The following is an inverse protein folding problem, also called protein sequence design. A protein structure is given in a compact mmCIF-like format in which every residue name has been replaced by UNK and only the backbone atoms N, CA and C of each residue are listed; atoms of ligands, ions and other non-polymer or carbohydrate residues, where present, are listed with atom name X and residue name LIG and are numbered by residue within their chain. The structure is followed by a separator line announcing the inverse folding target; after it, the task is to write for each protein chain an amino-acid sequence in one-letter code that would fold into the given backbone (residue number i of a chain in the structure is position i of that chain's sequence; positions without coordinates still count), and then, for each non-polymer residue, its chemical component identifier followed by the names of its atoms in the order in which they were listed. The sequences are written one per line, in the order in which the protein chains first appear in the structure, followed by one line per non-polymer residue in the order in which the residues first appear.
data_IF_501724865678
#
_entry.id   IF_501724865678
#
_cell.length_a   1.000
_cell.length_b   1.000
_cell.length_c   1.000
_cell.angle_alpha   90.00
_cell.angle_beta   90.00
_cell.angle_gamma   90.00
#
_symmetry.space_group_name_H-M   'P 1'
#
loop_
_entity.id
_entity.type
_entity.pdbx_description
1 polymer ?
#
# COMPACT_ATOMS: atom_id res chain seq x y z
N UNK A 1 -9.34 59.19 -64.88
CA UNK A 1 -8.16 58.40 -64.06
C UNK A 1 -8.21 59.58 -62.64
N UNK A 2 -9.03 59.08 -61.59
CA UNK A 2 -9.25 59.77 -60.47
C UNK A 2 -10.01 58.66 -59.38
N UNK A 3 -10.05 57.33 -59.92
CA UNK A 3 -11.15 56.72 -58.81
C UNK A 3 -9.69 55.56 -58.49
N UNK A 4 -8.80 55.61 -58.86
CA UNK A 4 -7.59 54.52 -58.52
C UNK A 4 -6.50 54.45 -57.62
N UNK A 5 -6.64 56.08 -57.42
CA UNK A 5 -5.00 56.56 -56.68
C UNK A 5 -5.84 56.48 -55.21
N UNK A 6 -7.56 56.89 -54.72
CA UNK A 6 -7.25 56.92 -53.07
C UNK A 6 -7.39 55.18 -52.71
N UNK A 7 -7.21 54.56 -53.35
CA UNK A 7 -7.15 52.80 -52.77
C UNK A 7 -6.00 52.57 -52.49
N UNK A 8 -4.79 52.90 -52.62
CA UNK A 8 -3.25 52.85 -52.31
C UNK A 8 -2.86 53.41 -51.34
N UNK A 9 -3.54 54.26 -50.64
CA UNK A 9 -2.78 55.22 -49.46
C UNK A 9 -3.44 54.68 -48.30
N UNK A 10 -4.56 53.54 -48.37
CA UNK A 10 -5.46 53.37 -47.17
C UNK A 10 -5.03 51.69 -46.53
N UNK A 11 -4.08 51.26 -47.18
CA UNK A 11 -3.94 49.93 -46.75
C UNK A 11 -2.28 49.95 -46.03
N UNK A 12 -2.27 50.44 -45.89
CA UNK A 12 -0.61 50.89 -44.69
C UNK A 12 -1.12 50.75 -43.22
N UNK A 13 -2.31 51.21 -42.81
CA UNK A 13 -2.57 51.51 -41.06
C UNK A 13 -3.40 50.72 -40.80
N UNK A 14 -3.70 49.47 -41.33
CA UNK A 14 -4.58 48.38 -41.31
C UNK A 14 -3.67 46.86 -40.89
N UNK A 15 -2.46 47.15 -41.18
CA UNK A 15 -1.64 46.22 -41.49
C UNK A 15 -0.44 45.97 -40.40
N UNK A 16 0.05 46.96 -39.58
CA UNK A 16 0.30 47.22 -38.72
C UNK A 16 0.59 46.92 -37.28
N UNK A 17 -1.00 47.28 -36.98
CA UNK A 17 -1.64 47.26 -35.54
C UNK A 17 -1.58 45.46 -35.47
N UNK A 18 -1.96 44.84 -36.40
CA UNK A 18 -2.00 43.32 -36.01
C UNK A 18 -0.66 42.82 -35.95
N UNK A 19 0.63 42.83 -36.65
CA UNK A 19 1.59 42.37 -36.18
C UNK A 19 2.55 43.02 -34.47
N UNK A 20 2.51 44.35 -34.47
CA UNK A 20 2.20 44.71 -32.57
C UNK A 20 1.82 44.21 -31.93
N UNK A 21 0.66 44.21 -31.70
CA UNK A 21 -0.59 43.54 -30.95
C UNK A 21 -0.24 41.33 -31.06
N UNK A 22 0.29 40.87 -31.86
CA UNK A 22 0.96 39.71 -31.68
C UNK A 22 2.29 39.44 -31.39
N UNK A 23 3.18 40.49 -31.42
CA UNK A 23 4.28 40.94 -30.47
C UNK A 23 4.07 40.90 -29.21
N UNK A 24 3.05 41.98 -29.29
CA UNK A 24 3.01 42.16 -27.37
C UNK A 24 2.54 40.96 -26.74
N UNK A 25 1.80 39.97 -27.54
CA UNK A 25 0.60 38.60 -26.83
C UNK A 25 2.18 37.81 -26.48
N UNK A 26 2.73 37.45 -27.69
CA UNK A 26 3.75 36.38 -27.22
C UNK A 26 4.81 36.82 -26.54
N UNK A 27 5.37 38.06 -26.07
CA UNK A 27 5.91 38.80 -25.02
C UNK A 27 5.30 38.91 -23.62
N UNK A 28 4.08 39.17 -23.55
CA UNK A 28 3.42 38.76 -22.56
C UNK A 28 3.10 37.18 -21.91
N UNK A 29 3.27 36.35 -22.63
CA UNK A 29 3.34 34.94 -22.26
C UNK A 29 4.61 34.38 -21.83
N UNK A 30 5.50 35.29 -22.62
CA UNK A 30 6.87 34.94 -22.24
C UNK A 30 7.09 35.45 -20.59
N UNK A 31 6.69 36.66 -20.36
CA UNK A 31 7.00 37.36 -18.98
C UNK A 31 5.51 36.54 -17.88
N UNK A 32 4.95 36.02 -18.16
CA UNK A 32 3.82 34.95 -17.27
C UNK A 32 4.79 33.95 -17.03
N UNK A 33 5.28 33.29 -18.13
CA UNK A 33 6.04 32.12 -17.47
C UNK A 33 7.06 32.41 -16.45
N UNK A 34 8.17 33.26 -16.89
CA UNK A 34 8.91 33.68 -15.84
C UNK A 34 8.13 34.25 -14.35
N UNK A 35 7.14 35.06 -14.78
CA UNK A 35 6.76 35.27 -13.20
C UNK A 35 6.48 34.16 -12.68
N UNK A 36 5.55 33.00 -13.24
CA UNK A 36 5.41 31.76 -12.89
C UNK A 36 6.76 30.88 -12.50
N UNK A 37 7.93 30.55 -12.77
CA UNK A 37 9.30 30.29 -12.81
C UNK A 37 9.90 30.73 -11.29
N UNK A 38 9.57 31.58 -11.52
CA UNK A 38 10.17 32.69 -10.36
C UNK A 38 9.11 32.58 -9.30
N UNK A 39 7.90 32.62 -8.97
CA UNK A 39 7.16 32.00 -8.05
C UNK A 39 7.25 30.75 -7.62
N UNK A 40 7.49 30.01 -8.22
CA UNK A 40 8.08 28.80 -7.96
C UNK A 40 9.21 28.45 -7.47
N UNK A 41 10.11 29.58 -7.66
CA UNK A 41 11.66 29.56 -7.11
C UNK A 41 11.84 30.43 -5.46
N UNK A 42 10.94 31.36 -5.75
CA UNK A 42 10.50 31.78 -4.22
C UNK A 42 9.98 30.73 -3.32
N UNK A 43 9.30 30.22 -3.20
CA UNK A 43 8.48 29.38 -2.71
C UNK A 43 8.88 28.24 -1.92
N UNK A 44 10.05 27.40 -2.98
CA UNK A 44 11.15 26.50 -2.86
C UNK A 44 12.37 27.15 -2.12
N UNK A 45 12.94 28.28 -2.37
CA UNK A 45 13.46 28.98 -1.76
C UNK A 45 13.85 29.59 0.17
N UNK A 46 11.79 30.13 -0.15
CA UNK A 46 11.13 30.18 1.40
C UNK A 46 11.22 29.19 1.84
N UNK A 47 10.79 27.93 1.54
CA UNK A 47 10.90 26.41 2.46
C UNK A 47 12.53 25.97 2.55
N UNK A 48 13.49 26.16 1.96
CA UNK A 48 14.22 25.92 2.20
C UNK A 48 15.67 26.52 3.68
N UNK A 49 15.15 28.63 3.47
CA UNK A 49 15.06 28.83 4.93
C UNK A 49 14.38 28.58 5.58
N UNK A 50 12.95 27.90 5.70
CA UNK A 50 12.44 27.63 7.05
C UNK A 50 12.85 26.41 7.04
N UNK A 51 13.67 25.60 6.74
CA UNK A 51 14.57 24.07 6.93
C UNK A 51 15.38 24.57 7.84
N UNK A 52 16.41 25.07 7.02
CA UNK A 52 17.42 25.88 7.48
C UNK A 52 17.78 26.57 8.66
N UNK A 53 16.39 27.17 9.23
CA UNK A 53 15.92 27.63 10.27
C UNK A 53 15.61 26.98 11.11
N UNK A 54 14.74 26.14 11.14
CA UNK A 54 14.53 24.69 12.10
C UNK A 54 15.53 24.06 12.44
N UNK A 55 17.01 23.78 11.49
CA UNK A 55 17.82 23.13 11.87
C UNK A 55 18.77 23.52 12.83
N UNK A 56 19.05 25.20 12.56
CA UNK A 56 20.23 25.81 13.41
C UNK A 56 19.19 26.50 14.78
N UNK A 57 18.40 26.91 14.61
CA UNK A 57 17.87 27.31 15.75
C UNK A 57 16.52 26.87 16.63
N UNK A 58 16.21 25.91 16.22
CA UNK A 58 15.49 24.77 17.09
C UNK A 58 15.68 24.21 18.39
N UNK A 59 16.24 24.57 19.07
CA UNK A 59 16.78 24.94 20.30
C UNK A 59 16.98 26.21 20.88
N UNK A 60 16.75 27.10 20.21
CA UNK A 60 17.07 28.69 20.55
C UNK A 60 15.62 29.40 21.26
N UNK A 61 16.06 29.12 22.99
CA UNK A 61 14.86 29.26 23.83
C UNK A 61 14.38 30.98 23.63
N UNK A 62 14.88 31.63 23.05
CA UNK A 62 14.53 33.27 23.01
C UNK A 62 14.14 33.61 21.91
N UNK A 63 13.89 32.44 20.96
CA UNK A 63 13.55 32.32 19.31
C UNK A 63 11.88 33.29 19.25
N UNK A 64 12.06 34.02 18.58
CA UNK A 64 10.04 34.72 18.10
C UNK A 64 9.60 33.79 17.09
N UNK A 65 10.10 32.72 16.73
CA UNK A 65 9.54 31.08 16.58
C UNK A 65 9.21 30.44 17.44
N UNK A 66 9.67 30.49 18.47
CA UNK A 66 9.36 29.47 19.62
C UNK A 66 8.38 28.59 19.87
N UNK A 67 6.80 29.43 19.79
CA UNK A 67 5.85 28.50 19.90
C UNK A 67 5.53 27.50 18.75
N UNK A 68 6.14 27.86 17.25
CA UNK A 68 6.61 26.48 16.45
C UNK A 68 7.60 25.71 16.48
N UNK A 69 8.25 26.37 17.11
CA UNK A 69 9.32 25.41 17.39
C UNK A 69 9.11 24.26 18.32
N UNK A 70 8.27 24.56 19.51
CA UNK A 70 7.79 23.97 20.38
C UNK A 70 6.65 23.05 20.01
N UNK A 71 6.23 23.02 18.83
CA UNK A 71 4.77 22.64 18.10
C UNK A 71 5.56 21.37 17.51
N UNK A 72 6.33 21.75 16.62
CA UNK A 72 7.86 20.45 15.97
C UNK A 72 8.68 19.78 16.26
N UNK A 73 8.81 20.14 17.97
CA UNK A 73 9.58 19.19 18.68
C UNK A 73 8.40 18.24 19.53
N UNK A 74 7.07 18.69 19.39
CA UNK A 74 5.95 17.69 19.96
C UNK A 74 5.83 17.13 19.42
N UNK A 75 5.49 17.16 17.60
CA UNK A 75 5.10 16.54 16.68
C UNK A 75 6.45 15.31 16.06
N UNK A 76 7.87 16.18 16.46
CA UNK A 76 8.98 14.85 16.47
C UNK A 76 8.83 14.25 17.59
N UNK A 77 8.32 14.37 19.01
CA UNK A 77 8.10 13.11 19.89
C UNK A 77 7.07 12.56 19.94
N UNK A 78 5.97 12.67 19.27
CA UNK A 78 4.92 12.10 18.80
C UNK A 78 5.15 10.94 17.65
N UNK A 79 5.91 11.24 17.13
CA UNK A 79 5.94 10.35 15.46
C UNK A 79 6.92 9.51 15.92
N UNK A 80 8.40 9.84 16.75
CA UNK A 80 9.17 8.89 17.27
C UNK A 80 8.13 7.75 18.04
N UNK A 81 7.28 8.23 18.76
CA UNK A 81 6.77 7.06 19.89
C UNK A 81 5.57 6.47 18.81
N UNK A 82 4.88 6.96 17.62
CA UNK A 82 4.46 6.57 16.78
C UNK A 82 5.10 5.41 15.75
N UNK A 83 6.40 5.81 15.54
CA UNK A 83 7.50 4.66 15.10
C UNK A 83 8.00 3.03 15.68
N UNK A 84 7.66 3.64 16.95
CA UNK A 84 7.97 2.96 17.90
C UNK A 84 6.98 1.74 18.28
N UNK A 85 5.92 2.07 17.67
CA UNK A 85 4.50 1.18 18.15
C UNK A 85 4.23 0.27 16.89
N UNK A 86 4.42 0.95 15.59
CA UNK A 86 4.52 0.57 14.69
C UNK A 86 5.70 -0.73 14.46
N UNK A 87 6.88 -0.33 15.05
CA UNK A 87 7.92 -1.33 14.93
C UNK A 87 7.59 -2.50 16.13
N UNK A 88 6.93 -2.37 17.01
CA UNK A 88 6.39 -3.43 18.01
C UNK A 88 5.17 -4.56 17.40
N UNK A 89 3.78 -3.71 16.88
CA UNK A 89 3.27 -4.26 15.84
C UNK A 89 3.68 -5.08 14.65
N UNK A 90 5.02 -4.58 14.19
CA UNK A 90 5.76 -5.34 13.07
C UNK A 90 7.10 -6.04 13.09
N UNK A 91 7.48 -5.50 14.57
CA UNK A 91 8.36 -6.80 14.70
C UNK A 91 7.26 -8.36 15.17
N UNK A 92 6.99 -8.31 14.12
CA UNK A 92 6.28 -9.78 13.72
C UNK A 92 7.68 -11.20 13.64
N UNK A 93 7.19 -11.92 13.35
CA UNK A 93 8.18 -13.34 13.09
C UNK A 93 8.75 -12.87 11.49
N UNK A 94 9.78 -12.61 11.38
CA UNK A 94 10.31 -12.71 10.00
C UNK A 94 11.00 -14.30 9.26
N UNK A 95 10.06 -14.00 8.45
CA UNK A 95 10.25 -15.74 7.96
C UNK A 95 11.82 -16.32 7.80
N UNK A 96 12.40 -16.79 8.08
CA UNK A 96 14.31 -16.89 7.80
C UNK A 96 14.29 -18.00 6.30
N UNK A 97 12.85 -18.41 5.78
CA UNK A 97 13.23 -18.96 4.41
C UNK A 97 13.04 -17.94 3.33
N UNK A 98 12.33 -17.13 3.67
CA UNK A 98 11.77 -15.82 2.20
C UNK A 98 12.17 -14.93 2.82
N UNK A 99 12.48 -14.32 4.29
CA UNK A 99 12.47 -12.48 4.61
C UNK A 99 11.11 -12.01 4.96
N UNK A 100 9.50 -12.19 4.75
CA UNK A 100 8.33 -12.05 4.50
C UNK A 100 8.31 -11.61 6.20
N UNK A 101 8.08 -10.35 6.72
CA UNK A 101 7.35 -10.15 7.61
C UNK A 101 6.06 -10.62 8.05
N UNK A 102 6.14 -11.21 8.70
CA UNK A 102 4.81 -12.09 9.15
C UNK A 102 4.43 -11.74 10.98
N UNK A 103 2.65 -11.38 10.93
CA UNK A 103 2.19 -11.58 12.04
C UNK A 103 3.14 -11.80 12.93
N UNK A 104 3.41 -11.21 14.19
CA UNK A 104 4.13 -11.97 15.74
C UNK A 104 3.42 -13.03 15.95
N UNK A 105 2.33 -13.59 15.69
CA UNK A 105 1.40 -14.69 16.22
C UNK A 105 1.63 -15.87 15.40
N UNK A 106 2.18 -15.49 13.92
CA UNK A 106 2.27 -16.24 13.17
C UNK A 106 2.51 -17.69 13.47
N UNK A 107 2.04 -18.82 13.28
CA UNK A 107 2.93 -20.41 13.13
C UNK A 107 3.70 -20.67 12.12
N UNK A 108 3.26 -19.99 10.56
CA UNK A 108 3.57 -20.31 9.45
C UNK A 108 3.86 -19.19 8.65
N UNK A 109 4.85 -18.91 7.46
CA UNK A 109 4.98 -17.87 6.87
C UNK A 109 3.87 -17.77 6.21
N UNK A 110 2.93 -16.80 5.58
CA UNK A 110 1.88 -16.46 4.79
C UNK A 110 2.78 -16.42 3.19
N UNK A 111 3.51 -15.97 2.98
CA UNK A 111 4.43 -16.19 1.98
C UNK A 111 4.40 -17.05 1.44
N UNK A 112 5.64 -18.13 2.53
CA UNK A 112 6.01 -19.45 1.57
C UNK A 112 5.82 -20.87 2.12
N UNK A 113 4.82 -20.22 3.10
CA UNK A 113 4.24 -21.65 4.15
C UNK A 113 5.56 -22.20 5.34
N UNK A 114 6.44 -21.91 5.04
CA UNK A 114 7.71 -22.71 6.07
C UNK A 114 7.37 -22.00 7.73
N UNK A 115 7.78 -23.12 8.71
CA UNK A 115 7.47 -22.77 10.25
C UNK A 115 7.84 -21.71 10.83
N UNK A 116 7.15 -20.42 11.46
CA UNK A 116 8.25 -19.03 11.52
C UNK A 116 9.13 -19.48 13.13
N UNK A 117 8.05 -20.30 14.28
CA UNK A 117 8.91 -20.56 15.35
C UNK A 117 9.80 -21.70 15.02
N UNK A 118 10.98 -21.68 15.68
CA UNK A 118 11.60 -22.97 16.19
C UNK A 118 11.10 -23.68 16.94
N UNK A 119 10.28 -24.65 17.11
CA UNK A 119 9.39 -25.89 18.13
C UNK A 119 10.34 -25.83 18.86
N UNK A 120 10.04 -25.52 19.70
CA UNK A 120 10.26 -25.82 21.55
C UNK A 120 10.95 -27.40 21.23
N UNK A 121 11.75 -27.52 21.98
CA UNK A 121 12.77 -28.72 22.13
C UNK A 121 11.60 -29.45 22.53
N UNK A 122 10.61 -30.53 21.90
CA UNK A 122 10.07 -31.33 22.69
C UNK A 122 11.05 -32.39 22.99
N UNK A 123 11.01 -32.76 24.61
CA UNK A 123 11.48 -33.85 25.09
C UNK A 123 11.52 -35.09 24.24
N UNK A 124 12.76 -35.90 24.16
CA UNK A 124 13.00 -37.22 23.81
C UNK A 124 12.03 -37.88 24.81
N UNK A 125 10.51 -37.86 24.88
CA UNK A 125 9.80 -38.89 25.47
C UNK A 125 9.57 -39.82 24.16
N UNK A 126 9.04 -41.06 24.64
CA UNK A 126 8.41 -42.14 23.55
C UNK A 126 6.93 -41.66 23.80
N UNK A 127 6.94 -40.57 22.13
CA UNK A 127 5.80 -40.28 21.59
C UNK A 127 5.20 -41.41 21.17
N UNK A 128 3.63 -42.36 21.32
CA UNK A 128 2.98 -42.49 20.70
C UNK A 128 2.74 -42.33 19.11
N UNK A 129 3.33 -41.82 18.26
CA UNK A 129 3.09 -40.70 17.27
C UNK A 129 2.86 -41.47 15.68
N UNK A 130 2.28 -40.68 15.06
CA UNK A 130 2.31 -41.60 13.61
C UNK A 130 2.94 -41.10 12.45
N UNK A 131 3.53 -42.28 12.18
CA UNK A 131 4.75 -42.13 10.47
C UNK A 131 4.22 -41.61 9.48
N UNK A 132 4.74 -40.39 9.22
CA UNK A 132 3.91 -39.70 8.34
C UNK A 132 4.72 -40.70 6.86
N UNK A 133 3.81 -40.93 5.77
CA UNK A 133 3.42 -41.75 4.76
C UNK A 133 4.23 -41.39 3.86
N UNK A 134 4.85 -40.26 3.17
CA UNK A 134 5.57 -39.27 2.44
C UNK A 134 7.47 -39.57 2.97
N UNK A 135 7.65 -39.08 4.24
CA UNK A 135 8.85 -38.79 4.07
C UNK A 135 9.02 -39.81 5.65
N UNK A 136 8.77 -40.56 6.34
CA UNK A 136 8.78 -41.47 7.41
C UNK A 136 9.09 -40.66 8.69
N UNK A 137 8.78 -39.41 9.15
CA UNK A 137 9.31 -38.30 10.03
C UNK A 137 7.69 -38.99 11.55
N UNK A 138 7.70 -39.23 12.46
CA UNK A 138 7.30 -39.48 13.62
C UNK A 138 6.69 -38.39 13.63
N UNK A 139 5.02 -38.01 13.91
CA UNK A 139 4.45 -36.59 14.37
C UNK A 139 3.65 -37.28 15.29
N UNK A 140 3.26 -36.00 16.15
CA UNK A 140 2.08 -36.40 17.07
C UNK A 140 1.03 -37.40 16.87
N UNK A 141 0.20 -37.64 17.81
CA UNK A 141 -0.83 -38.44 17.22
C UNK A 141 -2.27 -37.99 16.62
N UNK A 142 -1.86 -36.58 17.40
CA UNK A 142 -3.34 -35.48 17.10
C UNK A 142 -2.61 -34.57 15.99
N UNK A 143 -1.27 -34.66 15.17
CA UNK A 143 -1.01 -33.31 13.95
C UNK A 143 -1.62 -34.19 12.79
N UNK A 144 -2.24 -32.99 12.33
CA UNK A 144 -3.19 -33.07 10.79
C UNK A 144 -2.30 -32.96 9.46
N UNK A 145 -1.31 -32.81 9.89
CA UNK A 145 0.29 -32.65 9.06
C UNK A 145 1.09 -32.78 9.22
N UNK A 146 2.68 -33.60 8.85
CA UNK A 146 4.10 -33.56 8.86
C UNK A 146 4.64 -32.67 8.92
N UNK A 147 5.08 -32.20 9.78
CA UNK A 147 5.71 -31.33 10.23
C UNK A 147 7.41 -31.07 9.61
N UNK A 148 7.67 -32.06 8.74
CA UNK A 148 9.31 -32.30 8.11
C UNK A 148 8.34 -32.20 6.86
N UNK A 149 7.18 -32.18 5.90
CA UNK A 149 7.26 -32.70 4.35
C UNK A 149 5.46 -32.06 4.46
N UNK A 150 4.90 -31.74 5.30
CA UNK A 150 3.68 -31.12 4.40
C UNK A 150 2.31 -31.59 4.31
N UNK A 151 2.79 -33.33 4.38
CA UNK A 151 1.63 -33.95 3.79
C UNK A 151 0.74 -34.23 4.92
N UNK A 152 -0.44 -33.97 4.44
CA UNK A 152 -1.88 -34.50 5.24
C UNK A 152 -1.77 -35.62 6.24
N UNK A 153 -1.96 -36.09 7.25
CA UNK A 153 -1.46 -37.36 7.88
C UNK A 153 -3.06 -37.66 9.00
N UNK A 154 -3.82 -36.65 8.73
CA UNK A 154 -4.99 -36.72 9.48
C UNK A 154 -5.50 -37.67 8.84
N UNK A 155 -5.72 -38.55 7.81
CA UNK A 155 -6.53 -40.24 7.78
C UNK A 155 -5.91 -41.26 7.85
N UNK A 156 -4.26 -41.14 7.87
CA UNK A 156 -3.84 -42.58 8.11
C UNK A 156 -3.89 -43.57 9.51
N UNK A 157 -4.65 -43.16 10.05
CA UNK A 157 -5.16 -44.53 11.30
C UNK A 157 -6.68 -44.99 10.70
N UNK A 158 -6.51 -45.84 8.99
CA UNK A 158 -6.91 -46.81 8.84
C UNK A 158 -7.11 -47.06 7.27
N UNK A 159 -6.28 -48.16 6.68
CA UNK A 159 -7.12 -48.67 5.69
C UNK A 159 -6.03 -50.27 5.34
N UNK A 160 -7.12 -51.14 5.20
CA UNK A 160 -6.95 -51.85 4.50
C UNK A 160 -8.56 -52.80 4.62
N UNK A 161 -9.19 -53.57 3.42
CA UNK A 161 -10.36 -53.11 2.87
C UNK A 161 -11.67 -54.39 2.97
N UNK A 162 -12.95 -53.82 2.59
CA UNK A 162 -13.73 -54.56 2.14
C UNK A 162 -14.85 -55.23 3.24
N UNK A 163 -16.22 -54.80 2.56
CA UNK A 163 -17.43 -55.73 2.77
C UNK A 163 -18.31 -54.78 4.09
N UNK A 164 -19.35 -53.89 3.70
CA UNK A 164 -20.98 -54.11 3.52
C UNK A 164 -21.66 -54.19 4.98
N UNK A 165 -22.47 -52.77 5.13
CA UNK A 165 -23.74 -52.97 5.27
C UNK A 165 -24.40 -51.64 5.30
N UNK A 166 -25.39 -51.53 4.93
CA UNK A 166 -26.41 -50.66 5.01
C UNK A 166 -27.36 -50.19 6.55
N UNK A 167 -27.18 -48.64 6.83
CA UNK A 167 -28.51 -48.40 7.17
C UNK A 167 -27.90 -46.75 7.99
N UNK A 168 -28.93 -46.07 7.45
CA UNK A 168 -30.10 -44.85 7.51
C UNK A 168 -29.68 -43.65 8.73
N UNK A 169 -29.06 -42.59 7.80
CA UNK A 169 -29.55 -41.36 7.44
C UNK A 169 -30.13 -40.79 8.98
N UNK A 170 -29.46 -39.27 9.42
CA UNK A 170 -29.97 -38.68 10.13
C UNK A 170 -29.00 -37.55 9.73
N UNK A 171 -29.41 -36.22 8.95
CA UNK A 171 -28.73 -34.87 8.99
C UNK A 171 -29.19 -34.07 10.34
N UNK A 172 -28.90 -33.26 10.51
CA UNK A 172 -29.41 -31.78 10.56
C UNK A 172 -27.80 -31.00 10.11
N UNK A 173 -28.43 -30.69 8.66
CA UNK A 173 -28.08 -28.88 8.39
C UNK A 173 -27.05 -28.09 8.89
N UNK A 174 -26.16 -27.87 7.61
CA UNK A 174 -25.20 -26.96 7.65
C UNK A 174 -26.19 -25.92 7.16
N UNK A 175 -25.83 -24.19 7.72
CA UNK A 175 -26.10 -23.15 6.87
C UNK A 175 -25.10 -22.36 6.23
N UNK A 176 -25.16 -22.32 5.00
CA UNK A 176 -24.13 -21.99 4.11
C UNK A 176 -24.21 -20.39 4.49
N UNK A 177 -23.10 -19.93 5.29
CA UNK A 177 -22.69 -18.83 5.62
C UNK A 177 -22.04 -18.22 3.99
N UNK A 178 -23.42 -17.19 3.68
CA UNK A 178 -22.30 -16.61 2.14
C UNK A 178 -21.76 -15.73 2.23
N UNK A 179 -20.18 -15.37 2.17
CA UNK A 179 -19.76 -14.59 1.57
C UNK A 179 -20.11 -13.65 1.45
N UNK A 180 -19.99 -12.15 2.23
CA UNK A 180 -20.75 -11.05 0.91
C UNK A 180 -20.39 -10.84 -0.29
N UNK A 181 -20.21 -11.31 -1.84
CA UNK A 181 -19.80 -11.12 -2.50
C UNK A 181 -19.63 -9.45 -2.85
N UNK A 182 -18.45 -9.06 -2.46
CA UNK A 182 -18.29 -7.41 -2.85
C UNK A 182 -17.29 -7.10 -3.99
N UNK A 183 -18.19 -6.16 -5.04
CA UNK A 183 -17.69 -5.93 -6.46
C UNK A 183 -16.17 -5.24 -6.14
N UNK A 184 -15.73 -5.61 -6.93
CA UNK A 184 -14.48 -4.87 -6.98
C UNK A 184 -14.02 -4.40 -8.40
N UNK A 185 -13.18 -3.56 -8.70
CA UNK A 185 -12.84 -2.58 -9.82
C UNK A 185 -12.19 -3.29 -10.94
N UNK A 186 -12.93 -3.13 -11.98
CA UNK A 186 -11.76 -4.05 -13.39
C UNK A 186 -10.73 -3.29 -13.73
N UNK A 187 -10.14 -2.48 -12.87
CA UNK A 187 -8.80 -2.10 -13.80
C UNK A 187 -8.25 -1.77 -12.53
N UNK A 188 -8.72 -1.64 -11.42
CA UNK A 188 -7.37 -1.82 -10.27
C UNK A 188 -7.69 -2.70 -9.34
N UNK A 189 -8.77 -3.57 -8.97
CA UNK A 189 -8.83 -4.56 -8.44
C UNK A 189 -9.20 -4.28 -7.07
N UNK A 190 -9.39 -3.16 -6.89
CA UNK A 190 -10.10 -2.58 -5.13
C UNK A 190 -11.65 -3.03 -5.11
N UNK A 191 -11.63 -2.49 -3.38
CA UNK A 191 -13.15 -3.20 -3.52
C UNK A 191 -13.68 -2.05 -3.31
N UNK A 192 -15.10 -1.99 -3.66
CA UNK A 192 -15.83 -1.42 -4.60
C UNK A 192 -17.35 -1.06 -3.56
N UNK A 193 -17.43 -0.17 -2.90
CA UNK A 193 -18.80 0.61 -2.09
C UNK A 193 -19.93 0.33 -2.71
N UNK A 194 -21.26 -0.55 -1.84
CA UNK A 194 -22.41 -1.06 -2.86
C UNK A 194 -22.92 0.08 -3.92
N UNK A 195 -22.73 1.09 -3.57
CA UNK A 195 -23.25 2.44 -4.35
C UNK A 195 -22.19 3.58 -5.35
N UNK A 196 -20.90 2.74 -4.92
CA UNK A 196 -20.08 4.08 -5.69
C UNK A 196 -19.72 3.53 -7.74
N UNK A 197 -19.97 4.48 -7.96
CA UNK A 197 -20.28 4.98 -9.20
C UNK A 197 -18.83 5.17 -9.83
N UNK A 198 -17.86 5.55 -8.90
CA UNK A 198 -16.48 5.43 -9.56
C UNK A 198 -15.52 4.91 -8.42
N UNK A 199 -14.40 4.33 -8.58
CA UNK A 199 -13.46 3.97 -7.98
C UNK A 199 -12.74 4.90 -7.45
N UNK A 200 -12.64 5.05 -5.93
CA UNK A 200 -12.05 5.80 -4.72
C UNK A 200 -10.33 5.92 -5.18
N UNK A 201 -10.03 4.43 -5.46
CA UNK A 201 -8.41 4.60 -5.63
C UNK A 201 -8.06 4.91 -7.06
N UNK A 202 -8.82 4.67 -8.62
CA UNK A 202 -7.95 4.88 -9.42
C UNK A 202 -9.63 6.03 -10.39
N UNK A 203 -10.33 5.77 -9.94
CA UNK A 203 -11.23 7.03 -10.74
C UNK A 203 -11.93 6.30 -11.99
N UNK A 204 -11.65 4.93 -12.15
CA UNK A 204 -12.23 4.24 -13.04
C UNK A 204 -13.85 4.41 -12.66
N UNK A 205 -14.81 4.05 -13.91
CA UNK A 205 -16.39 4.23 -13.57
C UNK A 205 -16.54 2.93 -13.65
N UNK A 206 -17.60 2.89 -12.68
CA UNK A 206 -18.40 1.48 -12.54
C UNK A 206 -19.38 1.47 -13.78
N UNK A 207 -19.19 0.37 -14.36
CA UNK A 207 -19.83 0.18 -15.86
C UNK A 207 -20.46 -1.34 -15.48
#
# INVERSE_FOLDING_TARGET
MALFEKMKDSISVAGQGVSQKAKSATESVKLNNQIKSNERMLEKLTYQVGVQCVKNHLQDAESEYGELFGEILRLQKENQQLQQMVQALTAGNVCQQCGFSNNPDAKFCISCGSPLQKAAPVSNGPVNGKKCPSCGFINAADSAFCVECGTNIAAVAANNPQAGTEAKQEEPMQQPIQEPVVPKCKNCGAILEEDSLFCTECGTRRD
#
